data_IF_999236073527
#
_entry.id   IF_999236073527
#
_cell.length_a   1.000
_cell.length_b   1.000
_cell.length_c   1.000
_cell.angle_alpha   90.00
_cell.angle_beta   90.00
_cell.angle_gamma   90.00
#
_symmetry.space_group_name_H-M   'P 1'
#
loop_
_entity.id
_entity.type
_entity.pdbx_description
1 polymer ?
#
# COMPACT_ATOMS: atom_id res chain seq x y z
N UNK A 1 34.49 -28.27 16.26
CA UNK A 1 34.90 -27.22 15.23
C UNK A 1 33.61 -28.45 14.49
N UNK A 2 33.20 -27.51 13.81
CA UNK A 2 32.72 -26.09 13.15
C UNK A 2 31.11 -25.65 13.18
N UNK A 3 31.18 -24.42 13.36
CA UNK A 3 29.80 -23.83 12.60
C UNK A 3 28.76 -24.54 12.26
N UNK A 4 27.53 -24.37 12.55
CA UNK A 4 26.25 -24.49 12.35
C UNK A 4 25.51 -23.48 13.15
N UNK A 5 25.27 -22.57 12.13
CA UNK A 5 23.78 -21.64 12.63
C UNK A 5 24.45 -20.35 13.43
N UNK A 6 25.81 -19.68 12.70
CA UNK A 6 25.26 -18.15 12.01
C UNK A 6 25.22 -17.67 10.88
N UNK A 7 23.58 -17.64 10.66
CA UNK A 7 23.06 -17.13 9.49
C UNK A 7 22.56 -15.80 9.90
N UNK A 8 23.90 -15.18 10.24
CA UNK A 8 23.53 -13.74 10.19
C UNK A 8 23.24 -12.94 9.06
N UNK A 9 21.92 -12.95 8.02
CA UNK A 9 22.03 -12.05 7.21
C UNK A 9 22.50 -11.31 6.99
N UNK A 10 23.80 -10.91 6.35
CA UNK A 10 24.37 -9.59 6.24
C UNK A 10 23.66 -8.22 6.44
N UNK A 11 23.58 -7.15 7.01
CA UNK A 11 22.75 -6.18 7.41
C UNK A 11 22.53 -5.27 5.90
N UNK A 12 21.85 -5.13 5.69
CA UNK A 12 20.91 -4.78 4.37
C UNK A 12 21.10 -3.15 4.44
N UNK A 13 21.72 -2.38 3.38
CA UNK A 13 22.15 -1.40 2.93
C UNK A 13 21.03 -0.23 3.84
N UNK A 14 19.72 -0.49 3.76
CA UNK A 14 18.81 0.30 4.55
C UNK A 14 18.17 -0.24 5.53
N UNK A 15 17.77 0.29 6.45
CA UNK A 15 17.14 0.06 7.85
C UNK A 15 15.73 0.05 7.77
N UNK A 16 15.62 0.96 6.62
CA UNK A 16 14.03 1.43 6.21
C UNK A 16 13.77 2.34 5.27
N UNK A 17 12.99 1.88 4.36
CA UNK A 17 12.39 2.16 3.22
C UNK A 17 11.20 2.65 3.70
N UNK A 18 10.69 4.19 2.81
CA UNK A 18 9.62 4.67 2.80
C UNK A 18 9.20 4.94 1.59
N UNK A 19 7.89 4.49 1.51
CA UNK A 19 7.04 4.38 0.28
C UNK A 19 5.76 5.17 0.63
N UNK A 20 5.61 6.55 -0.30
CA UNK A 20 4.56 7.72 0.34
C UNK A 20 4.19 8.06 -1.15
N UNK A 21 2.44 8.90 -0.94
CA UNK A 21 2.57 9.75 -2.43
C UNK A 21 2.97 10.94 -2.14
N UNK A 22 3.26 11.56 -3.13
CA UNK A 22 4.41 12.91 -3.10
C UNK A 22 3.87 14.15 -2.18
N UNK A 23 2.16 13.95 -2.78
CA UNK A 23 1.21 15.06 -1.52
C UNK A 23 1.33 14.77 -0.36
N UNK A 24 2.07 13.87 0.46
CA UNK A 24 2.29 13.03 1.84
C UNK A 24 3.60 13.74 2.25
N UNK A 25 4.01 14.32 1.06
CA UNK A 25 5.92 14.24 1.65
C UNK A 25 6.38 15.36 2.72
N UNK A 26 5.60 16.81 2.91
CA UNK A 26 5.88 17.21 4.14
C UNK A 26 6.28 16.76 5.55
N UNK A 27 4.66 15.67 5.66
CA UNK A 27 5.04 14.90 6.95
C UNK A 27 6.13 13.50 6.62
N UNK A 28 6.33 13.12 6.05
CA UNK A 28 7.43 12.04 5.69
C UNK A 28 8.74 12.30 5.64
N UNK A 29 8.47 13.68 5.39
CA UNK A 29 10.28 14.15 5.23
C UNK A 29 10.71 14.28 6.72
N UNK A 30 9.80 14.68 7.70
CA UNK A 30 9.64 14.81 9.14
C UNK A 30 10.00 13.45 9.73
N UNK A 31 9.30 12.82 9.32
CA UNK A 31 9.82 11.25 9.81
C UNK A 31 10.92 10.38 9.42
N UNK A 32 11.51 10.50 8.42
CA UNK A 32 12.93 10.67 7.73
C UNK A 32 13.97 11.04 8.31
N UNK A 33 13.32 12.59 8.40
CA UNK A 33 14.64 13.21 9.71
C UNK A 33 15.31 12.40 10.29
N UNK A 34 13.76 12.53 11.30
CA UNK A 34 13.67 11.33 12.81
C UNK A 34 14.08 10.26 13.15
N UNK A 35 14.12 9.32 11.83
CA UNK A 35 14.72 8.39 11.50
C UNK A 35 16.54 8.56 11.49
N UNK A 36 16.61 9.38 10.60
CA UNK A 36 18.23 9.76 9.82
C UNK A 36 18.74 9.94 11.47
N UNK A 37 18.49 10.60 12.39
CA UNK A 37 19.01 10.95 14.02
C UNK A 37 19.18 9.63 14.40
N UNK A 38 18.51 8.59 14.10
CA UNK A 38 18.90 7.10 14.49
C UNK A 38 19.95 6.44 13.76
N UNK A 39 19.49 6.35 12.30
CA UNK A 39 20.73 5.10 11.61
C UNK A 39 21.53 6.36 10.87
N UNK A 40 21.51 7.48 10.33
CA UNK A 40 22.10 8.32 9.67
C UNK A 40 21.19 8.15 8.34
N UNK A 41 21.32 9.23 7.37
CA UNK A 41 21.01 9.46 6.14
C UNK A 41 20.70 8.24 5.05
N UNK A 42 21.75 7.78 4.91
CA UNK A 42 22.55 6.83 4.10
C UNK A 42 21.74 5.60 4.06
N UNK A 43 21.01 5.39 5.38
CA UNK A 43 20.53 3.86 5.58
C UNK A 43 19.02 4.20 5.85
N UNK A 44 18.23 5.28 5.42
CA UNK A 44 17.09 5.34 5.08
C UNK A 44 16.93 5.58 3.73
N UNK A 45 16.01 4.99 3.20
CA UNK A 45 15.44 5.18 1.72
C UNK A 45 14.41 6.09 1.91
N UNK A 46 15.25 6.81 1.41
CA UNK A 46 14.16 8.32 1.34
C UNK A 46 14.65 9.53 0.08
N UNK A 47 13.89 9.73 -0.94
CA UNK A 47 14.03 9.95 -2.21
C UNK A 47 15.15 10.78 -2.28
N UNK A 48 14.90 12.46 -1.47
CA UNK A 48 15.93 13.24 -1.17
C UNK A 48 17.43 12.92 -0.83
N UNK A 49 17.58 11.94 0.18
CA UNK A 49 18.58 11.53 0.50
C UNK A 49 19.46 10.67 -0.47
N UNK A 50 19.21 10.30 -1.61
CA UNK A 50 19.64 9.53 -2.63
C UNK A 50 19.70 10.33 -3.90
N UNK A 51 19.34 11.71 -3.99
CA UNK A 51 18.80 11.79 -5.07
C UNK A 51 19.68 11.93 -6.63
N UNK A 52 20.77 11.80 -6.12
CA UNK A 52 21.96 11.58 -7.56
C UNK A 52 21.72 10.55 -8.08
N UNK A 53 21.32 9.19 -6.76
CA UNK A 53 20.88 7.99 -7.33
C UNK A 53 19.76 7.87 -8.45
N UNK A 54 18.84 9.01 -7.87
CA UNK A 54 17.69 8.25 -8.35
C UNK A 54 17.21 9.08 -9.47
N UNK A 55 18.33 10.25 -9.99
CA UNK A 55 17.94 10.53 -11.11
C UNK A 55 18.11 9.71 -11.99
N UNK A 56 17.62 8.38 -12.61
CA UNK A 56 18.32 7.49 -13.37
C UNK A 56 16.65 7.07 -14.27
N UNK A 57 17.16 6.68 -15.32
CA UNK A 57 15.89 5.73 -16.03
C UNK A 57 15.64 4.65 -15.62
N UNK A 58 14.49 4.18 -15.63
CA UNK A 58 14.26 3.13 -15.42
C UNK A 58 13.67 2.86 -13.61
N UNK A 59 13.48 4.27 -12.91
CA UNK A 59 13.76 4.47 -11.68
C UNK A 59 12.42 3.52 -11.08
N UNK A 60 11.65 3.22 -11.58
CA UNK A 60 10.15 2.67 -11.58
C UNK A 60 10.44 1.14 -11.11
N UNK A 61 11.50 0.66 -12.12
CA UNK A 61 12.25 -0.92 -11.52
C UNK A 61 13.01 -1.02 -10.95
N UNK A 62 14.11 0.01 -10.81
CA UNK A 62 14.89 0.05 -9.81
C UNK A 62 14.43 0.60 -8.37
N UNK A 63 13.58 1.27 -8.22
CA UNK A 63 13.07 1.21 -6.95
C UNK A 63 12.46 0.32 -6.03
N UNK A 64 11.70 -0.40 -6.41
CA UNK A 64 11.47 -1.98 -6.29
C UNK A 64 12.23 -2.83 -5.66
N UNK A 65 13.39 -3.03 -6.53
CA UNK A 65 14.81 -3.74 -5.95
C UNK A 65 15.46 -3.57 -4.89
N UNK A 66 15.49 -2.27 -4.45
CA UNK A 66 16.07 -1.30 -3.45
C UNK A 66 15.05 -1.54 -2.10
N UNK A 67 13.79 -1.78 -2.31
CA UNK A 67 12.81 -1.71 -1.19
C UNK A 67 13.05 -3.55 -0.91
N UNK A 68 12.71 -4.78 -2.09
CA UNK A 68 12.50 -6.04 -1.95
C UNK A 68 14.33 -6.53 -1.29
N UNK A 69 15.57 -5.98 -1.72
CA UNK A 69 17.01 -6.56 -1.27
C UNK A 69 17.82 -5.88 -0.58
N UNK A 70 17.35 -4.53 -0.51
CA UNK A 70 18.24 -3.63 0.17
C UNK A 70 17.62 -2.90 1.35
N UNK A 71 16.97 -3.30 1.66
CA UNK A 71 16.27 -2.42 2.84
C UNK A 71 15.65 -3.75 3.66
N UNK A 72 15.68 -3.46 5.71
CA UNK A 72 15.39 -4.55 6.44
C UNK A 72 13.70 -4.39 6.67
N UNK A 73 13.42 -2.85 6.72
CA UNK A 73 11.79 -2.90 6.55
C UNK A 73 11.43 -2.03 5.99
N UNK A 74 10.22 -2.24 5.21
CA UNK A 74 9.44 -1.73 4.18
C UNK A 74 8.63 -0.94 4.96
N UNK A 75 8.26 0.68 4.78
CA UNK A 75 6.72 1.24 5.69
C UNK A 75 6.12 1.66 4.55
N UNK A 76 5.28 1.83 4.13
CA UNK A 76 3.73 2.04 2.89
C UNK A 76 3.15 3.26 3.47
N UNK A 77 3.21 4.32 3.15
CA UNK A 77 2.31 5.44 3.65
C UNK A 77 1.03 4.85 2.79
N UNK A 78 -0.15 5.13 2.54
CA UNK A 78 -1.25 4.57 2.11
C UNK A 78 -2.19 6.04 2.56
N UNK A 79 -3.39 6.26 1.12
CA UNK A 79 -3.96 7.38 1.26
C UNK A 79 -5.37 7.00 0.67
N UNK A 80 -6.28 7.48 0.36
CA UNK A 80 -7.61 6.62 -0.46
C UNK A 80 -7.31 6.83 -1.86
N UNK A 81 -6.45 8.17 -2.38
CA UNK A 81 -6.11 7.79 -3.78
C UNK A 81 -4.45 7.43 -4.38
N UNK A 82 -4.55 6.21 -2.86
CA UNK A 82 -3.30 5.36 -3.40
C UNK A 82 -3.60 4.67 -4.63
N UNK A 83 -4.91 3.75 -4.44
CA UNK A 83 -4.83 2.79 -5.51
C UNK A 83 -5.39 3.51 -6.83
N UNK A 84 -5.46 4.92 -6.61
CA UNK A 84 -5.92 5.51 -8.24
C UNK A 84 -4.71 6.17 -9.02
N UNK A 85 -3.82 6.18 -8.18
CA UNK A 85 -2.14 7.38 -8.75
C UNK A 85 -1.91 6.53 -9.61
N UNK A 86 -0.62 7.18 -10.18
CA UNK A 86 0.27 6.65 -11.76
C UNK A 86 0.90 5.44 -11.51
N UNK A 87 1.45 5.21 -10.07
CA UNK A 87 1.90 4.01 -9.66
C UNK A 87 0.91 2.46 -9.58
N UNK A 88 0.21 3.05 -10.48
CA UNK A 88 -0.86 1.39 -10.81
C UNK A 88 -0.39 0.74 -11.96
N UNK A 89 0.27 1.06 -13.10
CA UNK A 89 0.71 0.22 -13.97
C UNK A 89 1.77 -0.63 -13.24
N UNK A 90 2.87 -1.43 -14.15
CA UNK A 90 3.76 -2.12 -14.11
C UNK A 90 4.38 -2.18 -12.81
N UNK A 91 4.60 -0.83 -12.02
CA UNK A 91 4.78 -0.50 -10.63
C UNK A 91 4.27 -1.65 -9.53
N UNK A 92 2.93 -1.45 -9.47
CA UNK A 92 2.20 -1.90 -8.48
C UNK A 92 2.15 -3.26 -8.50
N UNK A 93 2.44 -4.04 -9.93
CA UNK A 93 3.31 -5.78 -9.83
C UNK A 93 4.33 -5.41 -8.99
N UNK A 94 5.03 -5.16 -8.71
CA UNK A 94 6.18 -5.20 -7.79
C UNK A 94 5.73 -4.87 -6.09
N UNK A 95 5.05 -4.41 -5.43
CA UNK A 95 4.48 -4.20 -4.19
C UNK A 95 3.75 -5.51 -4.29
N UNK A 96 3.02 -5.87 -5.31
CA UNK A 96 1.92 -6.97 -4.87
C UNK A 96 2.97 -8.53 -4.78
N UNK A 97 4.14 -8.40 -5.90
CA UNK A 97 4.83 -8.96 -5.42
C UNK A 97 5.69 -9.59 -4.27
N UNK A 98 5.83 -8.38 -3.75
CA UNK A 98 6.82 -8.24 -2.14
C UNK A 98 5.41 -8.68 -1.47
N UNK A 99 4.44 -8.38 -1.60
CA UNK A 99 3.31 -8.60 -0.49
C UNK A 99 3.11 -10.11 -0.48
N UNK A 100 3.31 -10.61 -1.77
CA UNK A 100 3.05 -12.29 -2.30
C UNK A 100 4.26 -13.05 -1.81
N UNK A 101 5.09 -12.71 -1.24
CA UNK A 101 6.29 -13.33 -0.76
C UNK A 101 6.80 -13.42 0.29
N UNK A 102 7.63 -14.13 1.08
CA UNK A 102 8.18 -14.18 2.86
C UNK A 102 8.26 -12.75 2.80
N UNK A 103 9.14 -12.20 2.44
CA UNK A 103 9.25 -10.49 2.52
C UNK A 103 7.63 -9.63 2.58
N UNK A 104 6.58 -10.24 2.85
CA UNK A 104 5.27 -9.02 3.48
C UNK A 104 5.46 -9.09 5.02
N UNK A 105 6.33 -10.06 5.95
CA UNK A 105 6.54 -9.88 6.73
C UNK A 105 7.80 -8.49 7.40
N UNK A 106 8.23 -7.85 6.58
CA UNK A 106 8.96 -6.60 6.77
C UNK A 106 8.45 -5.81 6.19
N UNK A 107 7.03 -5.68 6.00
CA UNK A 107 5.98 -4.60 5.72
C UNK A 107 5.17 -3.81 6.63
N UNK A 108 5.07 -2.71 6.80
CA UNK A 108 4.45 -1.79 8.30
C UNK A 108 3.59 -0.98 7.45
N UNK A 109 2.56 -0.95 7.91
CA UNK A 109 1.20 0.04 6.76
C UNK A 109 0.86 1.55 8.17
N UNK A 110 1.34 2.48 7.13
CA UNK A 110 0.22 3.31 7.83
C UNK A 110 -0.33 4.35 6.78
N UNK A 111 -1.56 4.78 7.63
CA UNK A 111 -2.73 5.06 6.39
C UNK A 111 -3.10 6.60 7.03
N UNK A 112 -3.01 7.49 5.70
CA UNK A 112 -3.86 9.10 6.21
C UNK A 112 -5.24 8.86 5.92
N UNK A 113 -6.08 8.33 7.09
CA UNK A 113 -7.48 8.13 6.67
C UNK A 113 -7.85 7.05 6.46
N UNK A 114 -8.97 6.17 6.00
CA UNK A 114 -9.61 5.23 5.53
C UNK A 114 -8.65 4.68 3.89
N UNK A 115 -8.17 4.06 3.57
CA UNK A 115 -7.09 3.36 2.72
C UNK A 115 -7.95 3.28 1.48
N UNK A 116 -9.10 2.57 1.88
CA UNK A 116 -10.39 2.44 0.93
C UNK A 116 -10.03 0.43 0.13
N UNK A 117 -10.49 -0.02 -0.80
CA UNK A 117 -9.91 -1.15 -1.00
C UNK A 117 -8.80 -0.86 -2.00
N UNK A 118 -7.87 -1.81 -1.34
CA UNK A 118 -6.60 -2.02 -2.05
C UNK A 118 -6.48 -3.44 -2.28
N UNK A 119 -7.39 -4.32 -2.41
CA UNK A 119 -7.18 -5.70 -2.61
C UNK A 119 -6.54 -5.89 -3.83
N UNK A 120 -7.12 -5.01 -5.15
CA UNK A 120 -5.58 -5.08 -6.21
C UNK A 120 -4.52 -5.15 -6.13
N UNK A 121 -4.15 -4.54 -5.08
CA UNK A 121 -2.67 -4.02 -4.24
C UNK A 121 -2.14 -5.58 -3.81
N UNK A 122 -3.05 -6.65 -3.78
CA UNK A 122 -2.81 -7.66 -2.37
C UNK A 122 -3.18 -7.58 -0.93
N UNK A 123 -3.39 -6.00 -0.80
CA UNK A 123 -3.85 -6.00 0.42
C UNK A 123 -5.34 -6.01 0.89
N UNK A 124 -5.22 -6.99 1.67
CA UNK A 124 -6.70 -7.52 2.10
C UNK A 124 -6.98 -6.80 3.13
N UNK A 125 -8.85 -6.56 3.50
CA UNK A 125 -9.48 -6.03 4.90
C UNK A 125 -9.00 -6.48 6.03
N UNK A 126 -8.62 -7.37 5.98
CA UNK A 126 -7.88 -8.22 7.25
C UNK A 126 -6.74 -7.48 7.53
N UNK A 127 -5.70 -6.88 6.80
CA UNK A 127 -4.44 -6.69 6.94
C UNK A 127 -4.50 -5.45 7.75
N UNK A 128 -3.61 -4.97 9.14
CA UNK A 128 -3.64 -4.22 9.95
C UNK A 128 -2.40 -2.83 9.28
N UNK A 129 -3.09 -2.00 9.51
CA UNK A 129 -2.23 -0.63 9.17
C UNK A 129 -2.75 0.38 10.37
N UNK A 130 -1.51 1.49 10.83
CA UNK A 130 -1.76 2.50 11.56
C UNK A 130 -2.75 3.83 11.50
N UNK A 131 -3.59 4.40 11.01
CA UNK A 131 -4.14 5.39 10.74
C UNK A 131 -3.43 6.54 11.81
N UNK A 132 -2.68 7.82 10.89
CA UNK A 132 -2.17 8.64 11.15
C UNK A 132 -3.18 9.93 11.85
N UNK A 133 -3.63 9.97 10.65
CA UNK A 133 -5.11 10.91 10.63
C UNK A 133 -5.91 11.01 12.04
N UNK A 134 -6.78 9.45 12.24
CA UNK A 134 -7.65 9.22 13.18
C UNK A 134 -6.90 8.91 14.01
N UNK A 135 -5.98 9.11 14.74
CA UNK A 135 -5.06 8.50 15.50
C UNK A 135 -4.37 9.81 16.40
N UNK A 136 -4.39 11.14 15.07
CA UNK A 136 -3.90 12.03 15.07
C UNK A 136 -2.38 12.08 15.69
N UNK A 137 -1.64 11.14 14.63
CA UNK A 137 -0.27 10.85 15.08
C UNK A 137 0.68 12.22 14.53
N UNK A 138 1.40 12.53 15.54
CA UNK A 138 2.68 13.12 15.19
C UNK A 138 3.68 12.34 14.22
N UNK A 139 5.16 12.88 13.52
CA UNK A 139 6.06 12.84 12.94
C UNK A 139 7.10 11.54 13.86
N UNK A 140 7.29 12.13 15.04
CA UNK A 140 7.88 11.45 16.21
C UNK A 140 7.03 10.47 16.72
N UNK A 141 6.13 10.14 16.79
CA UNK A 141 4.65 9.42 17.11
C UNK A 141 5.39 8.09 16.01
N UNK A 142 5.42 8.34 14.86
CA UNK A 142 5.32 7.35 13.92
C UNK A 142 6.92 6.60 13.36
N UNK A 143 7.95 7.97 13.53
CA UNK A 143 8.94 7.45 13.90
C UNK A 143 9.58 6.42 14.87
N UNK A 144 9.01 6.37 16.00
CA UNK A 144 8.63 5.72 17.49
C UNK A 144 8.41 4.40 17.00
N UNK A 145 7.19 4.51 16.54
CA UNK A 145 6.56 2.90 16.26
C UNK A 145 7.35 2.03 15.28
N UNK A 146 8.05 2.84 14.46
CA UNK A 146 8.85 2.07 12.83
C UNK A 146 10.01 1.51 13.77
N UNK A 147 10.34 2.63 14.98
CA UNK A 147 11.42 1.77 15.26
C UNK A 147 11.33 0.62 16.59
N UNK A 148 9.86 0.64 17.19
CA UNK A 148 9.59 -0.24 18.00
C UNK A 148 9.64 -1.53 17.17
N UNK A 149 8.88 -1.68 15.45
CA UNK A 149 8.55 -2.23 14.74
C UNK A 149 10.37 -3.23 14.73
N UNK A 150 11.04 -2.12 14.35
CA UNK A 150 12.55 -2.98 13.88
C UNK A 150 12.98 -3.40 15.12
N UNK A 151 12.52 -3.23 16.38
CA UNK A 151 13.57 -4.16 17.93
C UNK A 151 12.84 -5.10 17.86
N UNK A 152 11.91 -5.31 17.52
CA UNK A 152 10.87 -6.55 17.18
C UNK A 152 11.67 -7.47 16.37
N UNK A 153 12.18 -8.67 16.74
CA UNK A 153 11.99 -9.58 15.85
C UNK A 153 11.02 -10.51 15.51
N UNK A 154 10.81 -10.69 13.92
CA UNK A 154 9.76 -11.58 13.70
C UNK A 154 9.92 -12.94 14.67
N UNK A 155 8.08 -13.05 15.07
CA UNK A 155 7.99 -14.21 15.79
C UNK A 155 8.29 -15.28 14.82
N UNK A 156 9.21 -16.01 15.43
CA UNK A 156 9.73 -16.96 14.45
C UNK A 156 8.58 -17.96 15.04
N UNK A 157 7.93 -18.20 13.53
CA UNK A 157 7.07 -19.62 13.65
C UNK A 157 7.48 -20.54 14.27
N UNK A 158 8.48 -20.98 15.55
CA UNK A 158 8.30 -22.33 16.02
C UNK A 158 7.68 -23.06 15.12
N UNK A 159 7.79 -23.68 14.34
CA UNK A 159 7.08 -24.97 13.63
C UNK A 159 6.85 -25.96 15.09
N UNK A 160 5.99 -25.78 15.83
CA UNK A 160 5.13 -26.29 16.15
C UNK A 160 4.13 -27.19 16.27
N UNK A 161 4.25 -28.48 15.91
CA UNK A 161 3.46 -29.78 15.58
C UNK A 161 2.45 -29.47 16.54
N UNK A 162 1.77 -28.99 17.51
CA UNK A 162 0.89 -28.79 18.13
C UNK A 162 -0.01 -27.99 17.96
N UNK A 163 0.01 -26.72 16.71
CA UNK A 163 -0.86 -25.90 16.91
C UNK A 163 -2.11 -26.60 16.53
N UNK A 164 -2.91 -27.23 17.39
CA UNK A 164 -4.49 -27.85 17.06
C UNK A 164 -5.58 -26.81 16.89
N UNK A 165 -5.83 -26.55 15.18
CA UNK A 165 -6.79 -25.65 14.87
C UNK A 165 -8.48 -25.80 15.32
N UNK A 166 -8.29 -27.03 15.68
CA UNK A 166 -9.71 -27.45 16.42
C UNK A 166 -10.28 -26.22 16.93
N UNK A 167 -9.93 -24.87 17.79
CA UNK A 167 -10.11 -23.89 18.47
C UNK A 167 -11.07 -23.06 17.28
N UNK A 168 -10.64 -22.81 15.89
CA UNK A 168 -10.95 -22.07 15.19
C UNK A 168 -12.57 -22.11 14.76
N UNK A 169 -13.41 -23.49 15.57
CA UNK A 169 -14.52 -23.51 15.20
C UNK A 169 -15.65 -22.59 16.44
N UNK A 170 -14.75 -22.46 17.38
CA UNK A 170 -15.82 -21.07 18.39
C UNK A 170 -15.88 -19.90 17.45
N UNK A 171 -15.65 -19.56 16.20
CA UNK A 171 -15.93 -18.17 16.00
C UNK A 171 -16.87 -18.44 14.65
N UNK A 172 -16.98 -19.78 14.06
CA UNK A 172 -18.19 -19.74 13.49
C UNK A 172 -19.16 -19.04 13.92
N UNK A 173 -20.45 -18.37 14.11
CA UNK A 173 -21.64 -17.63 13.82
C UNK A 173 -22.65 -19.01 13.55
N UNK A 174 -22.97 -19.73 15.22
CA UNK A 174 -23.81 -20.69 14.92
C UNK A 174 -25.01 -20.23 14.34
N UNK A 175 -25.25 -20.89 13.41
CA UNK A 175 -26.91 -21.11 12.91
C UNK A 175 -27.85 -19.62 12.72
N UNK A 176 -27.48 -19.11 10.95
CA UNK A 176 -28.74 -18.43 10.58
C UNK A 176 -28.35 -18.91 9.02
N UNK A 177 -29.12 -20.01 8.77
CA UNK A 177 -29.75 -20.33 7.43
C UNK A 177 -29.87 -19.11 6.56
N UNK A 178 -29.40 -18.73 5.50
CA UNK A 178 -30.27 -17.48 5.06
C UNK A 178 -31.43 -18.46 4.17
N UNK A 179 -32.64 -17.76 4.44
CA UNK A 179 -33.86 -18.19 3.88
C UNK A 179 -33.32 -18.92 1.95
N UNK A 180 -33.57 -20.34 1.69
CA UNK A 180 -33.52 -20.81 0.48
C UNK A 180 -34.35 -19.77 -0.39
N UNK A 181 -34.08 -19.20 -1.78
CA UNK A 181 -34.18 -18.05 -2.20
C UNK A 181 -35.50 -19.47 -3.38
N UNK A 182 -37.20 -18.98 -2.81
CA UNK A 182 -37.69 -19.76 -3.89
C UNK A 182 -37.77 -19.26 -5.13
N UNK A 183 -37.17 -20.03 -5.77
CA UNK A 183 -37.23 -20.03 -7.43
C UNK A 183 -38.45 -19.95 -7.65
N UNK A 184 -39.53 -18.99 -8.80
CA UNK A 184 -40.44 -19.27 -9.47
C UNK A 184 -40.00 -20.05 -10.55
N UNK A 185 -40.32 -21.49 -10.72
CA UNK A 185 -40.51 -22.00 -11.83
C UNK A 185 -41.24 -20.93 -12.92
N UNK A 186 -41.14 -20.74 -13.91
CA UNK A 186 -41.46 -20.87 -15.61
C UNK A 186 -40.84 -20.28 -16.67
N UNK A 187 -40.46 -21.17 -17.41
CA UNK A 187 -40.20 -20.63 -19.30
C UNK A 187 -39.70 -19.64 -20.48
N UNK A 188 -38.40 -20.08 -20.85
CA UNK A 188 -38.93 -19.67 -21.73
C UNK A 188 -38.97 -18.50 -23.01
N UNK A 189 -37.96 -17.92 -23.23
CA UNK A 189 -37.54 -17.87 -24.67
C UNK A 189 -36.00 -17.52 -25.18
N UNK A 190 -35.43 -17.96 -25.60
CA UNK A 190 -34.38 -17.01 -26.43
C UNK A 190 -34.92 -16.33 -27.53
N UNK A 191 -34.48 -15.03 -27.08
CA UNK A 191 -34.21 -14.28 -28.72
C UNK A 191 -32.85 -13.26 -28.85
N UNK A 192 -32.21 -13.26 -29.49
CA UNK A 192 -31.40 -12.41 -29.94
C UNK A 192 -31.94 -11.19 -30.48
N UNK A 193 -31.02 -10.13 -30.47
CA UNK A 193 -30.62 -9.51 -31.67
C UNK A 193 -30.55 -7.45 -30.93
N UNK A 194 -29.43 -7.18 -31.76
CA UNK A 194 -28.69 -5.95 -32.56
C UNK A 194 -28.09 -5.00 -31.05
N UNK A 195 -26.80 -4.81 -31.39
CA UNK A 195 -25.94 -3.47 -31.25
C UNK A 195 -26.76 -2.10 -32.31
N UNK A 196 -27.08 -1.38 -31.24
CA UNK A 196 -27.68 0.31 -31.90
C UNK A 196 -26.10 0.99 -31.89
N UNK A 197 -25.44 0.99 -33.57
CA UNK A 197 -24.78 2.35 -34.26
C UNK A 197 -24.90 3.53 -33.71
N UNK A 198 -23.51 3.78 -33.88
CA UNK A 198 -23.16 5.24 -33.77
C UNK A 198 -23.89 5.91 -34.45
N UNK A 199 -24.64 7.74 -33.87
CA UNK A 199 -25.05 8.50 -34.36
C UNK A 199 -24.04 9.60 -34.68
N UNK A 200 -23.40 10.40 -35.75
CA UNK A 200 -22.63 11.47 -35.87
C UNK A 200 -23.78 12.71 -36.27
N UNK A 201 -23.39 13.88 -36.11
CA UNK A 201 -23.63 15.33 -36.31
C UNK A 201 -24.47 16.05 -35.48
N UNK A 202 -24.18 16.98 -35.04
CA UNK A 202 -23.76 18.07 -35.99
C UNK A 202 -23.47 19.82 -34.92
N UNK A 203 -22.28 20.24 -35.71
CA UNK A 203 -22.07 21.40 -35.10
C UNK A 203 -22.97 22.80 -35.42
N UNK A 204 -22.63 23.28 -34.56
CA UNK A 204 -23.07 25.29 -35.32
C UNK A 204 -21.94 25.80 -34.18
N UNK A 205 -21.45 27.40 -35.14
CA UNK A 205 -20.24 27.85 -35.04
C UNK A 205 -20.42 28.89 -33.70
N UNK A 206 -19.06 29.98 -33.66
CA UNK A 206 -18.91 30.54 -32.44
C UNK A 206 -20.16 32.13 -32.40
N UNK A 207 -20.36 32.42 -31.26
CA UNK A 207 -20.73 33.94 -31.30
C UNK A 207 -19.65 34.49 -30.25
N UNK A 208 -19.12 35.72 -30.03
CA UNK A 208 -18.66 36.54 -29.38
C UNK A 208 -18.87 37.11 -28.41
N UNK A 209 -17.90 37.32 -27.15
CA UNK A 209 -18.22 38.20 -26.34
C UNK A 209 -18.87 38.43 -25.39
N UNK A 210 -18.78 38.91 -23.78
CA UNK A 210 -17.29 39.67 -23.62
C UNK A 210 -17.02 39.54 -22.23
N UNK A 211 -16.16 40.00 -21.67
CA UNK A 211 -15.90 40.77 -20.16
C UNK A 211 -16.01 39.65 -18.71
N UNK A 212 -14.40 39.91 -18.46
CA UNK A 212 -14.40 40.58 -16.68
C UNK A 212 -14.43 39.64 -15.50
N UNK A 213 -13.37 39.14 -15.10
CA UNK A 213 -12.76 39.26 -13.95
C UNK A 213 -13.15 38.17 -12.73
N UNK A 214 -11.73 37.61 -12.41
CA UNK A 214 -11.22 37.22 -11.34
C UNK A 214 -11.56 37.67 -10.19
N UNK A 215 -10.65 36.85 -8.44
CA UNK A 215 -11.07 35.75 -7.84
C UNK A 215 -11.99 35.69 -6.67
N UNK A 216 -11.75 34.42 -6.42
CA UNK A 216 -11.75 33.97 -4.70
C UNK A 216 -12.91 33.05 -4.28
N UNK A 217 -11.75 32.04 -3.41
CA UNK A 217 -12.30 31.34 -2.12
C UNK A 217 -14.19 30.80 -1.84
N UNK A 218 -13.61 29.45 -1.63
CA UNK A 218 -14.45 29.70 0.02
C UNK A 218 -14.35 27.96 0.15
N UNK A 219 -13.40 27.77 1.37
CA UNK A 219 -14.12 27.18 2.88
C UNK A 219 -13.29 25.70 2.70
#
# INVERSE_FOLDING_TARGET
MSDLDNNRQQPRRFRVALSFPGEKRAFVEQVAKLLAVSFGEKRVLYDIYHDAEFARLDLDVYLPSLYRTESELIVLFLCPEYANKRWCGLECRHIRQLIGTPDAERIMFFSFGDPGNLSQLGILSGDGYIDIEGRRLAAESVAEKIRTRMGHEPLEIRNNPEINISRLDRYAPAGRHPPSPRLPLLAGRCLSVAIPAARSQRSPSPDRSDRLQAPSARI
#
